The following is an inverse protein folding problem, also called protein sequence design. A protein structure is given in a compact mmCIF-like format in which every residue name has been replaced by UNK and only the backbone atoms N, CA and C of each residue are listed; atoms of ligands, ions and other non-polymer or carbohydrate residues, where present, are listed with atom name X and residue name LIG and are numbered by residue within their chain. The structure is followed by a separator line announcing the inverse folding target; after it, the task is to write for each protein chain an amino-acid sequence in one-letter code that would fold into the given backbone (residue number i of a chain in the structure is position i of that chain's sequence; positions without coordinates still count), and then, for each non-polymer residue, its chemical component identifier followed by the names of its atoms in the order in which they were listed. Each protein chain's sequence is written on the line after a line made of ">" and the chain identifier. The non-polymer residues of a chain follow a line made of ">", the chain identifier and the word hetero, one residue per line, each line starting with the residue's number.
data_IF_401647153712
#
_entry.id   IF_401647153712
#
_cell.length_a   1.000
_cell.length_b   1.000
_cell.length_c   1.000
_cell.angle_alpha   90.00
_cell.angle_beta   90.00
_cell.angle_gamma   90.00
#
_symmetry.space_group_name_H-M   'P 1'
#
loop_
_entity.id
_entity.type
_entity.pdbx_description
1 polymer ?
#
# COMPACT_ATOMS: atom_id res chain seq x y z
N UNK A 1 -37.75 -12.75 16.97
CA UNK A 1 -37.47 -11.22 16.86
C UNK A 1 -35.98 -10.46 17.37
N UNK A 2 -35.37 -10.50 16.04
CA UNK A 2 -34.01 -9.49 16.36
C UNK A 2 -33.66 -9.36 17.28
N UNK A 3 -32.25 -9.97 17.08
CA UNK A 3 -31.04 -9.57 17.25
C UNK A 3 -30.34 -8.46 16.08
N UNK A 4 -30.61 -7.89 15.33
CA UNK A 4 -29.70 -7.28 14.71
C UNK A 4 -28.06 -6.82 15.20
N UNK A 5 -27.10 -7.28 14.66
CA UNK A 5 -26.28 -6.91 15.66
C UNK A 5 -25.53 -6.02 14.34
N UNK A 6 -26.03 -4.88 14.90
CA UNK A 6 -25.17 -3.79 14.11
C UNK A 6 -23.23 -3.18 14.52
N UNK A 7 -22.88 -4.08 13.18
CA UNK A 7 -21.88 -4.72 13.29
C UNK A 7 -20.80 -3.38 13.10
N UNK A 8 -20.56 -2.25 14.14
CA UNK A 8 -19.95 -1.21 14.05
C UNK A 8 -18.45 -1.09 13.26
N UNK A 9 -18.35 -0.67 12.49
CA UNK A 9 -16.85 -1.14 11.33
C UNK A 9 -15.90 0.56 11.84
N UNK A 10 -15.37 -0.16 13.03
CA UNK A 10 -14.29 0.56 13.64
C UNK A 10 -13.45 1.44 12.17
N UNK A 11 -13.70 2.73 11.77
CA UNK A 11 -13.32 3.87 11.05
C UNK A 11 -11.75 4.68 11.63
N UNK A 12 -10.86 4.51 10.91
CA UNK A 12 -9.65 5.03 11.81
C UNK A 12 -9.07 6.26 10.44
N UNK A 13 -9.14 7.72 10.52
CA UNK A 13 -8.76 8.55 9.84
C UNK A 13 -7.21 8.80 10.26
N UNK A 14 -6.20 9.11 9.29
CA UNK A 14 -4.99 9.90 9.44
C UNK A 14 -4.67 10.83 8.58
N UNK A 15 -3.40 11.52 8.43
CA UNK A 15 -3.02 12.41 7.82
C UNK A 15 -1.99 12.34 7.14
N UNK A 16 -1.28 12.66 6.27
CA UNK A 16 -0.09 12.57 5.39
C UNK A 16 0.21 13.74 4.33
N UNK A 17 1.48 13.95 4.02
CA UNK A 17 2.27 14.50 2.93
C UNK A 17 1.13 14.05 1.51
N UNK A 18 1.13 14.54 0.63
CA UNK A 18 0.82 14.13 -0.61
C UNK A 18 1.93 13.85 -1.59
N UNK A 19 2.82 12.68 -2.94
CA UNK A 19 3.31 12.25 -3.27
C UNK A 19 2.98 12.55 -4.45
N UNK A 20 1.91 11.82 -5.06
CA UNK A 20 1.36 11.54 -5.97
C UNK A 20 0.15 11.93 -5.93
N UNK A 21 -0.83 12.69 -6.79
CA UNK A 21 -2.12 13.40 -6.17
C UNK A 21 -3.26 11.82 -6.92
N UNK A 22 -4.48 12.37 -6.55
CA UNK A 22 -5.53 11.39 -7.29
C UNK A 22 -6.15 10.72 -5.84
N UNK A 23 -6.80 9.72 -5.85
CA UNK A 23 -8.17 8.74 -5.07
C UNK A 23 -7.92 7.55 -5.52
N UNK A 24 -7.90 6.61 -4.82
CA UNK A 24 -8.03 5.01 -4.81
C UNK A 24 -8.05 4.55 -3.60
N UNK A 25 -8.64 3.32 -3.68
CA UNK A 25 -9.36 1.79 -2.15
C UNK A 25 -8.86 0.92 -2.84
N UNK A 26 -8.89 0.43 -2.03
CA UNK A 26 -8.74 -1.60 -2.09
C UNK A 26 -8.11 -2.24 -0.63
N UNK A 27 -8.54 -3.41 -0.78
CA UNK A 27 -7.56 -3.89 0.45
C UNK A 27 -6.01 -3.75 0.69
N UNK A 28 -6.01 -3.45 2.10
CA UNK A 28 -4.41 -2.95 2.29
C UNK A 28 -3.46 -4.29 2.39
N UNK A 29 -2.50 -4.40 1.69
CA UNK A 29 -1.66 -5.53 1.94
C UNK A 29 -0.32 -4.77 2.94
N UNK A 30 0.33 -5.16 3.88
CA UNK A 30 0.89 -4.27 5.06
C UNK A 30 2.64 -5.25 4.59
N UNK A 31 3.58 -4.58 4.98
CA UNK A 31 4.85 -5.21 4.99
C UNK A 31 5.63 -4.47 6.05
N UNK A 32 6.62 -4.90 6.92
CA UNK A 32 7.38 -4.22 7.84
C UNK A 32 8.72 -4.46 7.03
N UNK A 33 8.84 -5.14 5.82
CA UNK A 33 9.81 -5.28 5.09
C UNK A 33 10.36 -3.78 4.05
N UNK A 34 11.26 -3.14 3.85
CA UNK A 34 11.15 -2.58 2.16
C UNK A 34 11.32 -3.65 1.25
N UNK A 35 10.94 -2.58 0.35
CA UNK A 35 10.36 -3.72 -1.33
C UNK A 35 11.13 -3.69 -2.18
N UNK A 36 11.87 -4.57 -2.54
CA UNK A 36 13.22 -4.34 -3.76
C UNK A 36 12.61 -4.05 -5.38
N UNK A 37 12.16 -3.50 -5.69
CA UNK A 37 12.09 -3.48 -7.32
C UNK A 37 13.11 -4.36 -7.96
N UNK A 38 13.97 -4.48 -8.18
CA UNK A 38 14.82 -4.88 -9.27
C UNK A 38 14.96 -6.42 -8.76
N UNK A 39 14.75 -7.34 -9.46
CA UNK A 39 14.94 -8.85 -8.67
C UNK A 39 13.70 -9.17 -7.53
N UNK A 40 12.89 -8.17 -6.92
CA UNK A 40 12.25 -8.35 -5.68
C UNK A 40 10.97 -8.43 -5.79
N UNK A 41 10.49 -8.04 -7.13
CA UNK A 41 9.15 -8.37 -7.34
C UNK A 41 9.34 -8.76 -9.11
N UNK A 42 7.62 -9.79 -9.86
CA UNK A 42 6.87 -10.13 -10.64
C UNK A 42 6.41 -8.87 -10.89
N UNK A 43 6.71 -8.42 -12.14
CA UNK A 43 6.34 -6.94 -12.71
C UNK A 43 4.90 -7.21 -13.28
N UNK A 44 5.12 -8.40 -14.01
CA UNK A 44 3.46 -8.89 -14.44
C UNK A 44 1.97 -9.55 -13.88
N UNK A 45 2.88 -9.73 -12.32
CA UNK A 45 1.53 -10.27 -11.57
C UNK A 45 1.47 -9.00 -10.43
N UNK A 46 2.45 -8.21 -10.40
CA UNK A 46 1.78 -7.93 -8.73
C UNK A 46 2.57 -8.04 -8.18
N UNK A 47 3.58 -9.36 -7.98
CA UNK A 47 4.14 -10.40 -7.18
C UNK A 47 5.25 -9.72 -6.06
N UNK A 48 5.34 -9.77 -4.85
CA UNK A 48 6.49 -10.03 -4.59
C UNK A 48 7.58 -11.23 -4.50
N UNK A 49 8.68 -11.32 -4.85
CA UNK A 49 9.07 -12.70 -5.24
C UNK A 49 10.97 -12.96 -4.65
N UNK A 50 11.13 -11.75 -3.99
CA UNK A 50 12.00 -12.18 -2.70
C UNK A 50 12.21 -13.03 -1.95
N UNK A 51 12.94 -14.02 -1.71
CA UNK A 51 13.19 -14.99 -0.99
C UNK A 51 12.81 -14.71 0.88
N UNK A 52 13.49 -13.76 0.53
CA UNK A 52 13.54 -13.40 2.69
C UNK A 52 12.26 -12.73 3.05
N UNK A 53 11.53 -12.43 1.80
CA UNK A 53 10.70 -11.08 2.08
C UNK A 53 9.28 -11.50 2.64
N UNK A 54 8.81 -11.10 3.89
CA UNK A 54 7.60 -11.73 4.35
C UNK A 54 6.15 -11.55 3.51
N UNK A 55 6.35 -10.89 2.61
CA UNK A 55 5.49 -10.61 1.32
C UNK A 55 5.70 -11.69 0.01
N UNK A 56 6.54 -12.41 0.21
CA UNK A 56 7.05 -13.47 -0.70
C UNK A 56 5.68 -14.22 -1.21
N UNK A 57 5.32 -14.65 -2.72
CA UNK A 57 3.96 -14.87 -3.25
C UNK A 57 2.86 -13.99 -3.41
N UNK A 58 2.83 -13.15 -2.59
CA UNK A 58 1.87 -11.94 -2.30
C UNK A 58 1.75 -10.90 -3.44
N UNK A 59 0.29 -10.92 -4.05
CA UNK A 59 0.30 -9.66 -5.10
C UNK A 59 -0.17 -8.16 -4.13
N UNK A 60 0.49 -7.41 -4.99
CA UNK A 60 -0.24 -6.13 -4.36
C UNK A 60 -0.75 -5.47 -5.86
N UNK A 61 -1.16 -5.98 -6.53
CA UNK A 61 -2.26 -5.46 -7.89
C UNK A 61 -3.35 -5.12 -7.50
N UNK A 62 -3.77 -4.15 -7.93
CA UNK A 62 -4.94 -3.60 -7.36
C UNK A 62 -5.61 -2.84 -5.69
N UNK A 63 -4.18 -3.26 -5.20
CA UNK A 63 -4.14 -3.07 -3.41
C UNK A 63 -3.29 -1.77 -2.60
N UNK A 64 -3.97 -1.62 -1.87
CA UNK A 64 -3.17 -0.25 -1.19
C UNK A 64 -1.69 -0.99 -0.05
N UNK A 65 -0.68 -0.89 -1.29
CA UNK A 65 0.35 -1.49 -0.36
C UNK A 65 0.88 -0.62 0.76
N UNK A 66 1.45 -1.18 1.96
CA UNK A 66 2.30 0.09 3.01
C UNK A 66 3.10 -0.73 3.29
N UNK A 67 4.22 0.39 3.14
CA UNK A 67 5.68 -0.21 3.55
C UNK A 67 6.03 0.91 4.19
N UNK A 68 7.45 0.02 4.80
CA UNK A 68 8.44 1.43 5.31
C UNK A 68 8.84 2.69 3.79
N UNK A 69 9.50 1.79 2.98
CA UNK A 69 10.01 2.47 1.76
C UNK A 69 10.77 1.61 1.15
N UNK A 70 11.29 2.21 -0.28
CA UNK A 70 12.15 1.15 -1.41
C UNK A 70 13.65 0.36 -0.62
N UNK A 71 14.02 -0.58 -1.34
CA UNK A 71 15.42 -0.68 -0.99
C UNK A 71 16.00 -1.54 -2.49
N UNK A 72 16.99 -1.25 -2.64
CA UNK A 72 17.89 -1.46 -3.51
C UNK A 72 18.72 -0.01 -4.53
N UNK A 73 18.51 -0.73 -5.72
CA UNK A 73 18.90 0.30 -6.76
C UNK A 73 17.82 1.52 -7.35
N UNK A 74 18.10 2.08 -8.38
CA UNK A 74 17.51 3.03 -8.62
C UNK A 74 16.38 2.52 -9.90
N UNK A 75 16.98 1.11 -10.11
CA UNK A 75 15.75 -0.05 -11.14
C UNK A 75 14.46 -0.41 -10.49
N UNK A 76 13.92 0.53 -8.89
CA UNK A 76 12.99 0.41 -8.65
C UNK A 76 11.72 0.93 -9.50
N UNK A 77 12.07 1.92 -10.22
CA UNK A 77 11.28 3.16 -10.98
C UNK A 77 10.88 2.43 -12.41
N UNK A 78 12.05 1.92 -12.73
CA UNK A 78 11.66 0.90 -14.04
C UNK A 78 10.76 -0.26 -13.43
N UNK A 79 10.77 -1.01 -12.40
CA UNK A 79 10.02 -1.87 -12.42
C UNK A 79 8.65 -1.72 -11.66
N UNK A 80 8.22 -0.76 -11.29
CA UNK A 80 7.03 0.00 -10.54
C UNK A 80 6.42 0.62 -12.21
N UNK A 81 7.14 1.63 -12.94
CA UNK A 81 6.89 1.73 -13.95
C UNK A 81 5.85 0.32 -15.04
N UNK A 82 6.68 -1.00 -15.42
CA UNK A 82 6.41 -2.19 -15.69
C UNK A 82 4.71 -2.61 -15.08
N UNK A 83 4.82 -2.23 -13.40
CA UNK A 83 4.01 -3.03 -13.46
C UNK A 83 2.34 -2.26 -13.38
N UNK A 84 2.40 -0.98 -13.79
CA UNK A 84 1.66 -0.18 -14.02
C UNK A 84 1.37 -1.01 -16.19
N UNK A 85 2.44 -0.38 -16.86
CA UNK A 85 2.40 -0.85 -17.82
C UNK A 85 1.39 -2.45 -18.39
N UNK A 86 1.66 -3.43 -17.26
CA UNK A 86 0.96 -4.71 -17.01
C UNK A 86 -0.03 -4.72 -16.95
N UNK A 87 -0.23 -3.68 -16.14
CA UNK A 87 -2.22 -3.44 -15.55
C UNK A 87 -1.92 -4.23 -14.07
N UNK A 88 -0.84 -4.52 -13.40
CA UNK A 88 -0.07 -5.29 -11.91
C UNK A 88 0.25 -4.03 -10.86
N UNK A 89 -0.12 -2.71 -11.07
CA UNK A 89 0.11 -1.85 -9.99
C UNK A 89 -0.71 -2.01 -8.86
N UNK A 90 -0.21 -1.72 -7.76
CA UNK A 90 -1.02 -1.05 -6.19
C UNK A 90 -1.81 -0.08 -6.96
N UNK A 91 -3.16 -0.11 -6.03
CA UNK A 91 -4.27 0.94 -6.26
C UNK A 91 -3.35 2.56 -5.37
N UNK A 92 -2.47 2.19 -4.66
CA UNK A 92 -2.00 3.35 -3.89
C UNK A 92 -0.51 3.04 -3.24
N UNK A 93 0.20 3.96 -2.94
CA UNK A 93 1.41 3.42 -1.71
C UNK A 93 1.35 4.10 -0.73
N UNK A 94 1.59 3.81 0.49
CA UNK A 94 1.86 4.73 1.53
C UNK A 94 3.18 4.20 2.21
N UNK A 95 3.76 4.80 2.18
CA UNK A 95 5.28 4.54 2.48
C UNK A 95 6.08 5.83 3.96
N UNK A 96 6.66 5.36 4.90
CA UNK A 96 7.44 6.67 5.55
C UNK A 96 8.67 6.86 5.68
N UNK A 97 10.10 6.06 4.04
CA UNK A 97 10.94 6.59 3.74
C UNK A 97 11.00 7.76 2.51
N UNK A 98 10.93 8.73 2.13
CA UNK A 98 10.94 9.30 1.03
C UNK A 98 12.26 9.32 0.85
N UNK A 99 13.04 8.66 -0.50
CA UNK A 99 14.14 8.55 -1.17
C UNK A 99 13.65 9.13 -3.17
N UNK A 100 14.34 9.44 -3.44
CA UNK A 100 15.01 10.00 -4.71
C UNK A 100 14.25 8.91 -5.53
N UNK A 101 14.44 7.49 -5.82
CA UNK A 101 14.23 5.82 -6.54
C UNK A 101 12.42 5.84 -5.70
N UNK A 102 12.39 6.49 -4.68
CA UNK A 102 10.81 6.41 -3.88
C UNK A 102 9.73 7.26 -4.96
N UNK A 103 10.28 8.47 -4.92
CA UNK A 103 10.07 8.94 -5.24
C UNK A 103 9.44 9.25 -6.96
N UNK A 104 10.29 8.96 -8.13
CA UNK A 104 10.73 8.38 -8.92
C UNK A 104 9.52 7.46 -9.27
N UNK A 105 9.45 6.25 -8.50
CA UNK A 105 8.77 5.14 -8.67
C UNK A 105 6.96 5.62 -8.40
N UNK A 106 7.16 6.10 -7.60
CA UNK A 106 6.11 6.73 -6.97
C UNK A 106 5.02 7.61 -8.60
N UNK A 107 5.43 8.39 -9.23
CA UNK A 107 5.06 9.19 -10.61
C UNK A 107 5.03 8.43 -11.47
N UNK A 108 6.14 7.51 -11.98
CA UNK A 108 5.83 6.03 -12.86
C UNK A 108 5.00 5.22 -12.90
N UNK A 109 4.21 5.40 -11.34
CA UNK A 109 3.37 4.59 -11.35
C UNK A 109 2.33 4.90 -11.62
N UNK A 110 1.99 6.04 -11.65
CA UNK A 110 0.38 6.86 -11.62
C UNK A 110 -0.27 6.27 -10.53
N UNK A 111 -0.03 5.73 -9.30
CA UNK A 111 -0.82 5.33 -8.44
C UNK A 111 -0.50 6.70 -7.29
N UNK A 112 -1.54 7.42 -6.72
CA UNK A 112 -1.77 7.81 -5.28
C UNK A 112 -1.31 7.37 -4.54
N UNK A 113 -0.10 8.55 -4.04
CA UNK A 113 0.90 8.41 -3.23
C UNK A 113 1.11 9.07 -1.86
N UNK A 114 1.39 8.43 -0.67
CA UNK A 114 1.25 9.25 0.34
C UNK A 114 2.81 9.25 1.32
N UNK A 115 3.33 10.23 2.13
CA UNK A 115 4.10 9.69 3.35
C UNK A 115 4.01 11.10 4.14
N UNK A 116 5.21 10.89 5.52
CA UNK A 116 5.31 11.21 6.42
C UNK A 116 3.97 12.01 7.19
N UNK A 117 3.49 10.71 7.55
CA UNK A 117 1.96 10.98 8.19
C UNK A 117 2.15 11.32 9.71
N UNK A 118 0.97 11.86 10.04
CA UNK A 118 0.91 12.31 11.47
C UNK A 118 1.13 11.17 12.28
N UNK A 119 0.90 9.62 12.07
CA UNK A 119 1.16 8.40 12.52
C UNK A 119 1.32 7.30 11.80
N UNK A 120 2.09 6.65 12.41
CA UNK A 120 2.90 5.26 11.42
C UNK A 120 1.56 4.61 10.93
N UNK A 121 1.75 4.50 9.26
CA UNK A 121 0.70 3.69 8.81
C UNK A 121 0.44 2.49 9.31
N UNK A 122 2.36 2.06 9.43
CA UNK A 122 2.12 0.42 9.68
C UNK A 122 1.98 0.05 11.27
N UNK A 123 1.47 1.23 11.86
CA UNK A 123 1.08 0.82 13.29
C UNK A 123 -0.73 0.67 13.27
N UNK A 124 -0.92 1.62 12.31
CA UNK A 124 -2.67 1.60 12.17
C UNK A 124 -3.38 0.35 11.12
N UNK A 125 -2.41 0.39 10.09
CA UNK A 125 -3.52 -0.32 9.03
C UNK A 125 -2.67 -2.19 9.07
N UNK A 126 -3.30 -3.02 9.07
CA UNK A 126 -3.49 -4.36 8.89
C UNK A 126 -3.93 -5.02 7.58
N UNK A 127 -2.99 -5.90 6.90
CA UNK A 127 -3.04 -6.46 6.19
C UNK A 127 -4.15 -6.76 6.15
N UNK A 128 -5.63 -6.77 5.15
CA UNK A 128 -6.72 -7.31 4.99
C UNK A 128 -7.85 -5.95 5.14
N UNK A 129 -7.44 -5.00 6.08
CA UNK A 129 -8.80 -3.21 5.90
C UNK A 129 -8.66 -3.08 4.82
N UNK A 130 -9.96 -2.38 4.90
CA UNK A 130 -10.38 -1.60 3.68
C UNK A 130 -9.63 -0.23 3.80
N UNK A 131 -8.49 0.23 2.71
CA UNK A 131 -8.16 1.78 2.93
C UNK A 131 -8.16 2.46 2.04
N UNK A 132 -8.94 3.59 1.93
CA UNK A 132 -9.48 4.75 1.02
C UNK A 132 -8.42 6.23 1.15
N UNK A 133 -7.54 5.71 -0.15
CA UNK A 133 -6.20 6.94 -0.30
C UNK A 133 -6.62 8.04 -0.49
N UNK A 134 -6.87 9.34 -0.56
CA UNK A 134 -7.18 10.79 -0.99
C UNK A 134 -6.36 11.54 -0.65
N UNK A 135 -4.87 10.91 -1.82
CA UNK A 135 -3.70 11.93 -1.64
C UNK A 135 -3.48 13.42 -1.98
N UNK A 136 -4.73 13.92 -2.71
CA UNK A 136 -4.92 15.28 -3.31
C UNK A 136 -4.92 15.75 -1.88
N UNK A 137 -6.04 15.55 -0.83
CA UNK A 137 -6.72 16.32 0.22
C UNK A 137 -5.51 15.79 1.30
N UNK A 138 -4.40 14.64 1.39
CA UNK A 138 -3.54 14.21 2.27
C UNK A 138 -4.41 13.10 2.77
N UNK A 139 -5.51 12.50 3.21
CA UNK A 139 -6.09 12.12 3.72
C UNK A 139 -6.27 10.52 3.71
N UNK A 140 -5.89 9.51 4.46
CA UNK A 140 -6.39 8.43 4.53
C UNK A 140 -7.37 7.26 5.37
N UNK A 141 -8.48 6.94 4.98
CA UNK A 141 -9.77 6.50 5.67
C UNK A 141 -9.44 4.96 5.45
N UNK A 142 -9.39 4.07 7.05
CA UNK A 142 -9.10 3.13 6.96
C UNK A 142 -10.29 2.47 7.95
N UNK A 143 -11.15 1.37 7.36
CA UNK A 143 -12.02 0.52 7.70
C UNK A 143 -11.36 -0.45 8.21
N UNK A 144 -11.58 -1.25 9.61
CA UNK A 144 -11.09 -2.52 9.77
C UNK A 144 -11.56 -3.58 9.33
N UNK A 145 -11.05 -4.58 9.27
CA UNK A 145 -11.89 -5.73 8.80
C UNK A 145 -12.14 -6.12 9.85
N UNK A 146 -13.05 -6.87 9.78
CA UNK A 146 -14.21 -7.54 11.04
C UNK A 146 -13.24 -8.99 11.21
N UNK A 147 -12.86 -9.05 12.59
CA UNK A 147 -12.23 -9.99 13.49
C UNK A 147 -13.64 -11.00 13.16
N UNK A 148 -12.88 -12.23 12.64
CA UNK A 148 -13.80 -13.68 12.93
C UNK A 148 -13.01 -13.94 13.53
N UNK A 149 -14.13 -14.55 14.60
CA UNK A 149 -13.33 -14.85 15.72
C UNK A 149 -12.77 -16.19 15.58
N UNK A 150 -11.29 -16.29 15.99
CA UNK A 150 -10.55 -17.75 15.92
C UNK A 150 -11.75 -18.83 16.74
N UNK A 151 -12.38 -19.80 15.84
CA UNK A 151 -12.09 -21.46 16.51
C UNK A 151 -11.52 -21.86 17.23
#
# INVERSE_FOLDING_TARGET
>A
MNAAVLNEQQTIVIRGRKVVGGVAEGEALVTRDRISGWGGIDPRTGTVVETRHELRGQSFAGKVLVFPGAKGSSGWSAMFHMTRLMNSAPAAFLFNEMTTKMALGAVVTHAPSMTDFERDPLECIETGDWVRVDADRGVVEITKKKQEGAE
#
